data_IF_925627268301
#
_entry.id   IF_925627268301
#
_cell.length_a   1.000
_cell.length_b   1.000
_cell.length_c   1.000
_cell.angle_alpha   90.00
_cell.angle_beta   90.00
_cell.angle_gamma   90.00
#
_symmetry.space_group_name_H-M   'P 1'
#
loop_
_entity.id
_entity.type
_entity.pdbx_description
1 polymer ?
#
# COMPACT_ATOMS: atom_id res chain seq x y z
N UNK A 1 4.19 -20.40 7.93
CA UNK A 1 5.14 -19.72 7.55
C UNK A 1 4.76 -18.15 7.60
N UNK A 2 5.11 -17.19 7.86
CA UNK A 2 4.65 -15.61 8.10
C UNK A 2 4.39 -15.60 6.68
N UNK A 3 3.46 -14.37 6.38
CA UNK A 3 2.98 -13.92 5.26
C UNK A 3 2.69 -12.37 5.22
N UNK A 4 3.19 -11.72 4.21
CA UNK A 4 3.19 -9.97 3.91
C UNK A 4 2.23 -10.03 2.72
N UNK A 5 1.69 -8.97 2.55
CA UNK A 5 0.76 -8.53 1.51
C UNK A 5 1.65 -7.01 1.04
N UNK A 6 1.76 -7.09 -0.66
CA UNK A 6 2.41 -5.53 -1.43
C UNK A 6 1.16 -5.31 -1.86
N UNK A 7 0.84 -3.97 -1.78
CA UNK A 7 -0.03 -2.78 -2.12
C UNK A 7 0.42 -1.88 -3.32
N UNK A 8 0.13 -1.35 -4.51
CA UNK A 8 0.61 -0.27 -5.21
C UNK A 8 -1.03 0.57 -5.24
N UNK A 9 -0.90 1.41 -4.54
CA UNK A 9 -2.82 2.25 -4.46
C UNK A 9 -2.91 2.79 -5.93
N UNK A 10 -2.73 2.03 -7.03
CA UNK A 10 -3.11 2.66 -8.33
C UNK A 10 -3.68 1.38 -8.83
N UNK A 11 -4.55 1.27 -10.21
CA UNK A 11 -5.05 0.50 -10.93
C UNK A 11 -4.51 0.60 -12.11
N UNK A 12 -3.66 1.62 -12.52
CA UNK A 12 -2.32 1.34 -13.68
C UNK A 12 -1.71 0.02 -13.89
N UNK A 13 -2.01 -0.68 -15.03
CA UNK A 13 -1.31 -1.92 -15.48
C UNK A 13 0.61 -1.28 -15.33
N UNK A 14 1.26 -0.22 -15.40
CA UNK A 14 2.59 -0.18 -15.30
C UNK A 14 2.71 0.94 -14.12
N UNK A 15 1.52 0.90 -12.96
CA UNK A 15 2.06 1.15 -11.91
C UNK A 15 2.99 1.19 -11.31
N UNK A 16 3.80 2.41 -11.22
CA UNK A 16 5.30 2.69 -10.62
C UNK A 16 5.76 2.38 -8.59
N UNK A 17 4.04 2.39 -8.26
CA UNK A 17 3.61 1.95 -6.84
C UNK A 17 3.66 0.49 -6.97
N UNK A 18 3.02 0.30 -7.62
CA UNK A 18 3.20 -1.78 -8.02
C UNK A 18 4.73 -1.96 -7.26
N UNK A 19 5.66 -1.91 -8.80
CA UNK A 19 6.65 -1.99 -8.82
C UNK A 19 7.49 -1.48 -7.43
N UNK A 20 7.33 -0.22 -7.04
CA UNK A 20 8.50 -0.37 -5.92
C UNK A 20 7.85 -0.98 -4.74
N UNK A 21 6.22 -1.31 -4.47
CA UNK A 21 6.18 -2.43 -3.13
C UNK A 21 6.39 -3.34 -3.28
N UNK A 22 6.41 -3.92 -4.62
CA UNK A 22 6.66 -5.53 -4.65
C UNK A 22 8.41 -5.63 -4.51
N UNK A 23 9.09 -4.55 -5.00
CA UNK A 23 10.55 -4.85 -4.92
C UNK A 23 11.03 -4.40 -3.72
N UNK A 24 9.96 -3.95 -2.57
CA UNK A 24 10.51 -3.77 -1.18
C UNK A 24 10.30 -5.17 -0.02
N UNK A 25 8.81 -5.82 -1.03
CA UNK A 25 8.35 -6.75 -0.44
C UNK A 25 9.15 -7.86 -0.80
N UNK A 26 9.97 -7.46 -2.18
CA UNK A 26 10.63 -8.93 -2.34
C UNK A 26 12.08 -8.97 -1.36
N UNK A 27 12.50 -8.17 -0.86
CA UNK A 27 13.46 -7.76 -0.03
C UNK A 27 13.52 -8.26 1.63
N UNK A 28 12.55 -8.65 1.79
CA UNK A 28 11.58 -9.04 3.10
C UNK A 28 12.06 -10.80 2.99
N UNK A 29 12.93 -11.15 3.52
CA UNK A 29 13.58 -12.37 3.36
C UNK A 29 12.51 -13.31 4.64
N UNK A 30 12.52 -14.25 3.90
CA UNK A 30 11.86 -15.66 5.10
C UNK A 30 10.28 -15.72 5.56
N UNK A 31 9.52 -15.31 4.59
CA UNK A 31 8.15 -14.60 4.42
C UNK A 31 8.00 -14.94 3.18
N UNK A 32 6.51 -15.48 3.46
CA UNK A 32 5.56 -15.79 1.77
C UNK A 32 5.01 -14.36 1.45
N UNK A 33 5.25 -13.85 0.13
CA UNK A 33 4.93 -12.49 -0.23
C UNK A 33 3.66 -12.39 -1.11
N UNK A 34 2.80 -11.58 -1.01
CA UNK A 34 1.39 -12.04 -1.75
C UNK A 34 1.28 -10.64 -2.32
N UNK A 35 1.29 -9.82 -3.38
CA UNK A 35 1.17 -9.11 -4.64
C UNK A 35 -0.31 -8.81 -4.86
N UNK A 36 -0.71 -7.68 -4.25
CA UNK A 36 -2.24 -7.59 -4.08
C UNK A 36 -2.41 -6.53 -5.38
N UNK A 37 -3.42 -6.65 -6.33
CA UNK A 37 -3.43 -5.56 -7.08
C UNK A 37 -5.10 -5.23 -7.00
N UNK A 38 -5.03 -4.10 -6.90
CA UNK A 38 -6.22 -3.52 -6.78
C UNK A 38 -7.64 -3.58 -8.17
N UNK A 39 -6.61 -3.90 -9.64
CA UNK A 39 -7.40 -4.65 -10.54
C UNK A 39 -8.07 -5.77 -10.63
N UNK A 40 -7.99 -6.66 -9.18
CA UNK A 40 -8.63 -7.90 -9.29
C UNK A 40 -9.45 -8.37 -8.43
N UNK A 41 -10.11 -7.19 -8.23
CA UNK A 41 -11.12 -6.57 -6.93
C UNK A 41 -12.76 -5.23 -7.72
N UNK A 42 -13.25 -6.09 -7.82
CA UNK A 42 -14.74 -4.85 -8.82
C UNK A 42 -15.39 -4.41 -7.49
N UNK A 43 -14.91 -3.27 -7.25
CA UNK A 43 -15.89 -2.61 -6.00
C UNK A 43 -16.34 -1.37 -6.75
N UNK A 44 -17.57 -1.48 -6.98
CA UNK A 44 -18.43 -0.24 -7.09
C UNK A 44 -17.76 1.14 -6.23
N UNK A 45 -18.00 2.21 -6.67
CA UNK A 45 -18.03 3.58 -5.92
C UNK A 45 -18.25 3.72 -4.79
N UNK A 46 -17.98 3.52 -3.83
CA UNK A 46 -18.90 3.72 -2.28
C UNK A 46 -20.00 4.48 -2.57
N UNK A 47 -20.84 3.96 -1.71
CA UNK A 47 -22.52 4.94 -1.34
C UNK A 47 -23.04 3.72 -0.41
N UNK A 48 -23.47 4.78 0.55
CA UNK A 48 -24.51 4.00 1.25
C UNK A 48 -25.42 3.69 1.14
N UNK A 49 -26.12 4.20 0.06
CA UNK A 49 -26.93 3.84 -0.51
C UNK A 49 -27.05 1.82 -1.23
N UNK A 50 -25.55 2.16 -1.92
CA UNK A 50 -25.53 0.95 -2.43
C UNK A 50 -25.20 -0.50 -1.24
N UNK A 51 -24.52 0.27 -0.52
CA UNK A 51 -24.30 -0.68 1.17
C UNK A 51 -25.60 -0.89 1.39
N UNK A 52 -26.60 -0.40 1.47
CA UNK A 52 -27.98 -1.00 1.88
C UNK A 52 -29.02 -1.54 1.32
N UNK A 53 -28.26 -0.94 -0.61
CA UNK A 53 -29.33 -2.04 -1.36
C UNK A 53 -29.01 -3.59 -1.47
N UNK A 54 -27.21 -3.20 -1.69
CA UNK A 54 -26.77 -4.72 -2.28
C UNK A 54 -25.99 -5.02 -0.97
N UNK A 55 -25.80 -4.48 0.20
CA UNK A 55 -24.87 -4.77 0.78
C UNK A 55 -23.11 -5.02 0.57
N UNK A 56 -22.14 -5.71 1.27
CA UNK A 56 -21.03 -5.90 0.85
C UNK A 56 -20.58 -6.25 -1.02
N UNK A 57 -20.06 -5.63 -1.45
CA UNK A 57 -19.04 -6.65 -2.58
C UNK A 57 -18.10 -7.29 -2.50
N UNK A 58 -19.07 -8.76 -2.93
CA UNK A 58 -18.17 -10.45 -2.95
C UNK A 58 -16.23 -9.95 -3.11
N UNK A 59 -16.13 -9.16 -4.31
CA UNK A 59 -14.55 -8.80 -3.97
C UNK A 59 -14.04 -8.02 -2.59
N UNK A 60 -14.87 -7.00 -2.00
CA UNK A 60 -14.55 -6.63 -1.20
C UNK A 60 -14.38 -8.09 0.38
N UNK A 61 -14.82 -8.62 0.35
CA UNK A 61 -14.57 -9.49 1.07
C UNK A 61 -13.58 -10.06 1.20
N UNK A 62 -13.21 -10.84 0.01
CA UNK A 62 -11.74 -11.05 -0.68
C UNK A 62 -10.51 -10.52 -0.03
N UNK A 63 -10.68 -8.47 -0.55
CA UNK A 63 -9.60 -7.87 -0.30
C UNK A 63 -9.70 -7.90 1.48
N UNK A 64 -10.70 -7.88 2.27
CA UNK A 64 -10.82 -7.95 3.60
C UNK A 64 -10.17 -9.04 4.32
N UNK A 65 -10.15 -10.41 3.87
CA UNK A 65 -9.91 -11.32 4.11
C UNK A 65 -8.33 -11.23 3.85
N UNK A 66 -7.25 -11.05 3.07
CA UNK A 66 -5.73 -11.16 2.51
C UNK A 66 -5.49 -9.77 3.79
N UNK A 67 -5.76 -8.65 4.41
CA UNK A 67 -5.80 -7.41 5.07
C UNK A 67 -6.16 -8.42 6.70
N UNK A 68 -7.08 -9.00 6.79
CA UNK A 68 -6.80 -10.11 8.36
C UNK A 68 -6.30 -10.82 8.16
N UNK A 69 -5.79 -11.80 7.49
CA UNK A 69 -4.93 -12.73 6.87
C UNK A 69 -3.40 -12.36 7.44
N UNK A 70 -2.90 -11.43 6.76
CA UNK A 70 -1.70 -11.03 6.65
C UNK A 70 -0.52 -10.60 7.67
N UNK A 71 0.64 -10.80 7.91
CA UNK A 71 0.95 -10.80 9.12
C UNK A 71 2.27 -8.98 9.06
N UNK A 72 1.95 -8.69 7.62
CA UNK A 72 2.42 -7.31 7.59
C UNK A 72 2.30 -6.58 6.54
N UNK A 73 2.34 -5.78 5.88
CA UNK A 73 1.60 -4.65 4.88
C UNK A 73 2.82 -4.09 4.56
N UNK A 74 2.85 -4.13 2.85
CA UNK A 74 4.07 -3.39 2.39
C UNK A 74 2.89 -2.38 1.34
N UNK A 75 3.05 -0.88 1.44
CA UNK A 75 1.88 -0.34 1.02
C UNK A 75 2.35 1.18 -0.09
N UNK A 76 2.86 0.92 -1.28
CA UNK A 76 3.38 2.05 -1.64
C UNK A 76 2.11 3.16 -2.44
N UNK A 77 1.55 4.36 -1.97
CA UNK A 77 0.49 5.11 -2.48
C UNK A 77 1.27 5.67 -4.11
N UNK A 78 0.19 5.98 -4.66
CA UNK A 78 0.02 6.72 -5.60
C UNK A 78 -0.55 8.24 -5.16
N UNK A 79 0.07 9.37 -5.81
CA UNK A 79 -0.33 10.61 -5.66
C UNK A 79 -0.89 11.15 -6.81
N UNK A 80 -2.02 11.55 -6.37
CA UNK A 80 -3.60 11.98 -7.71
C UNK A 80 -3.85 13.45 -7.07
N UNK A 81 -3.77 14.87 -7.43
CA UNK A 81 -3.56 15.79 -7.07
C UNK A 81 -3.73 15.90 -6.04
N UNK A 82 -2.73 15.89 -5.24
CA UNK A 82 -2.11 15.63 -4.08
C UNK A 82 -2.90 14.62 -2.57
N UNK A 83 -3.59 13.53 -3.29
CA UNK A 83 -4.40 12.70 -2.63
C UNK A 83 -4.34 11.07 -2.79
N UNK A 84 -4.85 10.60 -2.29
CA UNK A 84 -5.04 9.05 -2.84
C UNK A 84 -5.28 9.16 -4.17
N UNK A 85 -5.26 7.73 -4.90
CA UNK A 85 -5.94 7.40 -6.42
C UNK A 85 -7.54 7.07 -5.89
N UNK A 86 -8.39 7.50 -6.77
CA UNK A 86 -10.07 7.07 -6.85
C UNK A 86 -10.41 5.61 -6.59
N UNK A 87 -8.63 4.93 -7.00
CA UNK A 87 -8.94 3.48 -6.44
C UNK A 87 -8.67 3.04 -5.14
N UNK A 88 -7.88 3.44 -4.59
CA UNK A 88 -7.58 3.30 -3.26
C UNK A 88 -8.14 3.49 -2.72
N UNK A 89 -8.61 4.73 -2.77
CA UNK A 89 -9.76 5.49 -1.46
C UNK A 89 -11.03 4.92 -1.72
N UNK A 90 -11.69 4.31 -2.98
CA UNK A 90 -12.78 3.58 -2.90
C UNK A 90 -12.93 2.40 -2.10
N UNK A 91 -11.61 1.73 -2.39
CA UNK A 91 -11.67 0.15 -1.76
C UNK A 91 -10.96 0.70 -0.23
N UNK A 92 -10.43 1.64 0.28
CA UNK A 92 -10.13 1.71 1.66
C UNK A 92 -11.73 2.51 2.46
N UNK A 93 -12.25 2.69 1.65
CA UNK A 93 -13.75 2.88 1.86
C UNK A 93 -14.48 2.32 2.30
N UNK A 94 -14.59 1.21 1.44
CA UNK A 94 -15.31 -0.13 1.53
C UNK A 94 -15.28 -0.74 3.09
N UNK A 95 -13.09 -0.99 2.89
CA UNK A 95 -12.91 -1.68 3.99
C UNK A 95 -13.08 -1.49 5.18
N UNK A 96 -12.57 0.16 5.43
CA UNK A 96 -13.30 1.02 6.66
C UNK A 96 -14.89 0.23 7.15
N UNK A 97 -16.14 0.19 6.31
CA UNK A 97 -17.39 -0.48 6.00
C UNK A 97 -17.40 -1.56 6.83
N UNK A 98 -16.55 -2.59 7.06
CA UNK A 98 -16.41 -4.15 7.41
C UNK A 98 -15.27 -3.54 8.76
N UNK A 99 -14.51 -3.21 8.93
CA UNK A 99 -13.92 -2.96 9.95
C UNK A 99 -13.34 -1.54 9.96
N UNK A 100 -13.56 -0.58 11.13
CA UNK A 100 -12.94 0.55 11.18
C UNK A 100 -11.40 0.86 11.10
N UNK A 101 -11.19 -0.13 12.02
CA UNK A 101 -9.98 -0.46 12.09
C UNK A 101 -8.81 -1.22 11.32
N UNK A 102 -8.81 -0.37 10.07
CA UNK A 102 -8.72 -1.52 8.48
C UNK A 102 -7.72 -2.17 8.17
N UNK A 103 -6.43 -1.52 9.59
CA UNK A 103 -4.99 -1.91 8.92
C UNK A 103 -4.44 -2.68 9.86
N UNK A 104 -5.85 -3.11 11.28
CA UNK A 104 -5.99 -4.54 12.20
C UNK A 104 -4.53 -4.58 13.03
N UNK A 105 -3.84 -2.59 13.13
CA UNK A 105 -3.03 -2.99 13.86
C UNK A 105 -1.44 -3.47 13.36
N UNK A 106 -1.71 -4.31 11.92
CA UNK A 106 -0.51 -4.81 11.88
C UNK A 106 0.83 -3.89 11.12
N UNK A 107 1.89 -4.31 11.04
CA UNK A 107 3.24 -3.67 11.03
C UNK A 107 3.11 -3.51 9.45
N UNK A 108 3.41 -2.03 9.21
CA UNK A 108 3.10 -1.63 7.73
C UNK A 108 4.63 -0.92 7.37
N UNK A 109 5.31 -1.01 6.15
CA UNK A 109 6.05 -0.05 5.51
C UNK A 109 5.56 0.75 4.59
N UNK A 110 5.36 2.06 5.03
CA UNK A 110 4.59 2.63 4.06
C UNK A 110 5.64 3.28 2.98
N UNK A 111 5.15 3.61 1.79
CA UNK A 111 5.70 4.10 0.73
C UNK A 111 5.32 5.20 -0.29
N UNK A 112 5.47 5.81 -1.06
CA UNK A 112 5.21 6.75 -2.63
C UNK A 112 5.80 6.77 -3.08
N UNK A 113 5.56 7.46 -4.27
CA UNK A 113 6.19 7.58 -5.55
C UNK A 113 5.59 7.84 -6.24
N UNK A 114 6.43 8.78 -7.37
CA UNK A 114 5.79 9.57 -8.22
C UNK A 114 7.05 10.04 -9.32
N UNK A 115 6.54 10.51 -10.59
CA UNK A 115 7.66 10.80 -11.34
C UNK A 115 8.65 12.04 -11.15
N UNK A 116 8.14 12.97 -10.51
CA UNK A 116 8.31 14.35 -9.89
C UNK A 116 9.53 13.83 -8.66
N UNK A 117 10.32 15.46 -8.20
CA UNK A 117 11.28 14.63 -7.24
C UNK A 117 10.50 14.98 -5.41
N UNK A 118 9.66 15.13 -5.45
CA UNK A 118 8.65 14.78 -4.42
C UNK A 118 7.95 13.33 -3.86
N UNK A 119 8.09 12.93 -4.93
CA UNK A 119 7.86 11.17 -4.50
C UNK A 119 6.63 11.09 -3.99
N UNK A 120 5.42 11.75 -4.16
CA UNK A 120 4.40 11.40 -3.48
C UNK A 120 4.08 12.20 -2.38
N UNK A 121 5.08 13.09 -1.89
CA UNK A 121 5.27 14.16 -0.67
C UNK A 121 3.66 14.21 -0.25
N UNK A 122 2.58 14.82 -0.68
CA UNK A 122 1.13 15.35 -0.12
C UNK A 122 0.63 13.75 0.46
N UNK A 123 0.44 13.06 -0.56
CA UNK A 123 -0.04 11.42 -0.33
C UNK A 123 0.25 10.62 0.96
N UNK A 124 1.73 11.15 0.92
CA UNK A 124 2.64 10.10 2.61
C UNK A 124 1.78 11.12 3.65
N UNK A 125 2.18 12.54 3.61
CA UNK A 125 1.44 13.29 4.67
C UNK A 125 0.17 13.18 5.13
N UNK A 126 -0.92 12.80 4.43
CA UNK A 126 -1.73 12.47 4.51
C UNK A 126 -2.35 11.01 5.23
N UNK A 127 -1.81 10.34 4.92
CA UNK A 127 -1.38 8.67 4.94
C UNK A 127 -0.87 8.86 6.94
N UNK A 128 0.12 8.88 6.60
CA UNK A 128 0.85 9.64 8.22
C UNK A 128 -0.17 10.04 9.13
N UNK A 129 -0.58 10.68 8.42
CA UNK A 129 -2.11 11.51 9.68
C UNK A 129 -3.38 10.74 9.65
N UNK A 130 -3.30 9.98 8.99
CA UNK A 130 -5.00 9.16 8.81
C UNK A 130 -5.06 7.84 9.39
N UNK A 131 -4.13 6.80 8.42
CA UNK A 131 -3.75 5.64 9.02
C UNK A 131 -3.49 5.21 10.72
N UNK A 132 -3.04 6.05 11.61
CA UNK A 132 -3.23 5.31 12.86
C UNK A 132 -4.58 5.39 13.23
N UNK A 133 -5.49 6.41 13.09
CA UNK A 133 -6.66 6.48 13.31
C UNK A 133 -7.41 4.73 13.23
N UNK A 134 -7.18 4.45 11.72
CA UNK A 134 -7.49 3.25 11.25
C UNK A 134 -6.78 1.84 11.56
N UNK A 135 -5.62 2.08 12.70
CA UNK A 135 -5.43 0.99 13.03
C UNK A 135 -4.32 0.61 12.14
N UNK A 136 -3.23 1.87 11.42
CA UNK A 136 -2.16 1.47 10.98
C UNK A 136 -0.84 1.41 12.26
N UNK A 137 -0.13 0.58 11.79
CA UNK A 137 1.07 0.35 13.28
C UNK A 137 2.11 0.69 12.00
N UNK A 138 2.67 1.76 11.70
CA UNK A 138 3.61 2.36 10.54
C UNK A 138 4.82 2.32 11.08
N UNK A 139 5.65 1.37 10.90
CA UNK A 139 7.21 0.28 11.32
C UNK A 139 7.77 1.68 10.64
N UNK A 140 7.94 2.00 9.64
CA UNK A 140 8.79 2.93 8.58
C UNK A 140 7.90 3.39 7.76
N UNK A 141 8.44 4.81 6.86
CA UNK A 141 8.17 5.44 5.63
C UNK A 141 9.10 5.64 4.40
N UNK A 142 8.79 6.04 3.44
CA UNK A 142 9.79 6.92 2.88
C UNK A 142 8.95 7.35 1.51
N UNK A 143 9.18 8.55 1.13
CA UNK A 143 8.74 9.05 -0.29
C UNK A 143 9.84 8.60 -1.09
N UNK A 144 9.78 7.95 -2.32
CA UNK A 144 10.79 7.51 -3.21
C UNK A 144 10.78 8.55 -4.82
N UNK A 145 11.40 9.55 -4.78
CA UNK A 145 11.55 10.98 -5.84
C UNK A 145 11.63 9.94 -7.12
N UNK A 146 11.56 10.76 -8.43
CA UNK A 146 11.54 10.47 -9.67
C UNK A 146 11.98 9.82 -9.76
N UNK A 147 10.66 8.39 -9.69
CA UNK A 147 10.59 6.95 -10.03
C UNK A 147 11.36 6.23 -11.72
N UNK A 148 11.00 7.01 -12.28
CA UNK A 148 12.25 7.09 -14.00
C UNK A 148 13.46 6.67 -13.96
N UNK A 149 13.99 7.83 -12.80
CA UNK A 149 15.59 7.96 -12.87
C UNK A 149 16.49 7.03 -12.16
N UNK A 150 15.78 7.14 -10.63
CA UNK A 150 15.90 6.04 -9.53
C UNK A 150 15.72 4.34 -9.54
N UNK A 151 14.45 4.20 -10.45
CA UNK A 151 14.27 2.40 -10.57
C UNK A 151 14.44 1.98 -12.17
N UNK A 152 15.57 1.10 -12.12
CA UNK A 152 15.92 0.54 -13.55
C UNK A 152 15.96 -0.82 -13.18
N UNK A 153 15.64 -1.63 -14.28
CA UNK A 153 15.64 -3.24 -14.87
C UNK A 153 14.88 -4.04 -13.46
N UNK A 154 14.05 -3.90 -12.73
CA UNK A 154 13.16 -3.72 -11.66
C UNK A 154 14.02 -3.69 -10.09
N UNK A 155 15.16 -2.85 -10.43
CA UNK A 155 15.65 -2.37 -8.66
C UNK A 155 15.55 -0.99 -8.88
N UNK A 156 15.96 -0.56 -7.64
CA UNK A 156 16.08 0.81 -7.34
C UNK A 156 17.96 0.85 -7.61
N UNK A 157 17.91 1.67 -8.75
CA UNK A 157 19.51 2.26 -9.01
C UNK A 157 20.46 3.40 -8.55
N UNK A 158 19.55 4.19 -7.63
CA UNK A 158 20.40 5.03 -6.80
C UNK A 158 20.94 4.72 -5.23
N UNK A 159 21.94 4.68 -4.80
CA UNK A 159 22.60 3.73 -3.73
C UNK A 159 21.80 3.99 -2.42
N UNK A 160 21.60 5.71 -2.21
CA UNK A 160 21.27 5.98 -1.31
C UNK A 160 20.06 6.06 -0.59
N UNK A 161 19.04 6.26 -2.09
CA UNK A 161 17.42 6.08 -2.10
C UNK A 161 17.57 3.84 -1.51
N UNK A 162 18.26 3.21 -2.09
CA UNK A 162 18.21 1.37 -1.82
C UNK A 162 18.87 1.21 -0.53
N UNK A 163 20.34 2.29 0.02
CA UNK A 163 20.31 1.86 1.66
C UNK A 163 19.38 2.32 2.29
N UNK A 164 18.61 3.59 2.16
CA UNK A 164 17.52 4.33 2.61
C UNK A 164 16.19 2.77 3.17
N UNK A 165 16.15 2.25 1.71
CA UNK A 165 15.08 1.68 1.64
C UNK A 165 15.02 0.00 2.37
N UNK A 166 16.48 -0.53 2.11
CA UNK A 166 16.78 -1.47 2.76
C UNK A 166 16.90 -1.36 4.24
N UNK A 167 17.18 -0.18 4.85
CA UNK A 167 17.14 -0.46 5.89
C UNK A 167 15.75 0.07 6.96
N UNK A 168 14.73 0.42 6.11
CA UNK A 168 13.70 -0.03 6.13
C UNK A 168 12.79 -1.10 5.96
N UNK A 169 13.20 -1.54 5.46
CA UNK A 169 12.56 -2.95 5.01
C UNK A 169 13.17 -3.84 5.95
N UNK A 170 14.34 -3.47 6.94
CA UNK A 170 15.21 -4.38 8.07
C UNK A 170 14.30 -4.48 9.40
N UNK A 171 13.94 -2.87 9.34
CA UNK A 171 13.35 -2.13 10.32
C UNK A 171 12.10 -2.56 10.63
N UNK A 172 11.27 -3.03 9.63
CA UNK A 172 9.76 -3.27 8.99
C UNK A 172 9.62 -5.58 9.40
N UNK A 173 10.95 -5.96 9.01
CA UNK A 173 11.01 -7.49 8.78
C UNK A 173 11.33 -8.28 10.55
N UNK A 174 11.88 -7.08 11.17
CA UNK A 174 11.68 -7.09 13.15
C UNK A 174 10.14 -7.53 13.59
N UNK A 175 9.48 -6.91 12.93
CA UNK A 175 7.95 -6.31 13.54
C UNK A 175 6.90 -6.99 13.16
N UNK A 176 7.42 -8.61 11.93
CA UNK A 176 6.52 -9.41 11.64
C UNK A 176 6.45 -10.78 12.11
#
# INVERSE_FOLDING_TARGET
MKNIITIGGSTSKLSINKQLAEYAGSLVEGVEVVNLDLNDYDLPLYSIDIENETGFPKDLKKLNALVEETDGIVLSLAEHNGAYSAAFKNAFDWLSRIEGKVWRNKPMLLLSTSPGPRGGQSVMELALSRFPFNGGNITGSMTFPSFGQNFKNGSVSDEDLNQKLSGLVEQFSKTI
#
